data_IF_248131373104
#
_entry.id   IF_248131373104
#
_cell.length_a   1.000
_cell.length_b   1.000
_cell.length_c   1.000
_cell.angle_alpha   90.00
_cell.angle_beta   90.00
_cell.angle_gamma   90.00
#
_symmetry.space_group_name_H-M   'P 1'
#
loop_
_entity.id
_entity.type
_entity.pdbx_description
1 polymer ?
#
# COMPACT_ATOMS: atom_id res chain seq x y z
N UNK A 1 4.40 -32.44 -4.19
CA UNK A 1 5.18 -30.39 -4.73
C UNK A 1 3.47 -29.81 -5.23
N UNK A 2 3.10 -28.72 -4.70
CA UNK A 2 2.26 -28.26 -5.02
C UNK A 2 2.10 -26.56 -4.31
N UNK A 3 2.68 -25.56 -5.37
CA UNK A 3 3.14 -24.74 -4.95
C UNK A 3 1.79 -23.49 -5.27
N UNK A 4 1.21 -22.65 -3.83
CA UNK A 4 0.13 -22.15 -3.85
C UNK A 4 0.79 -20.89 -4.66
N UNK A 5 0.18 -20.64 -5.88
CA UNK A 5 0.48 -19.30 -6.23
C UNK A 5 -1.07 -18.26 -6.07
N UNK A 6 -0.96 -17.39 -5.52
CA UNK A 6 -2.66 -16.93 -5.56
C UNK A 6 -1.61 -15.64 -6.22
N UNK A 7 -2.55 -15.50 -7.87
CA UNK A 7 -2.15 -14.27 -8.42
C UNK A 7 -3.73 -13.75 -8.56
N UNK A 8 -3.79 -12.55 -7.98
CA UNK A 8 -4.98 -11.53 -7.81
C UNK A 8 -4.37 -10.65 -9.73
N UNK A 9 -5.54 -10.74 -10.51
CA UNK A 9 -5.50 -10.06 -11.41
C UNK A 9 -6.98 -9.20 -11.32
N UNK A 10 -6.27 -7.49 -11.49
CA UNK A 10 -7.54 -6.53 -11.39
C UNK A 10 -7.01 -5.87 -12.84
N UNK A 11 -8.02 -6.08 -13.56
CA UNK A 11 -8.35 -4.98 -15.05
C UNK A 11 -9.17 -4.23 -14.78
N UNK A 12 -9.51 -2.57 -14.80
CA UNK A 12 -9.86 -1.58 -14.65
C UNK A 12 -9.88 -0.86 -15.95
N UNK A 13 -10.81 -1.00 -16.35
CA UNK A 13 -11.26 -0.02 -17.94
C UNK A 13 -11.84 1.59 -17.45
N UNK A 14 -11.66 2.89 -17.85
CA UNK A 14 -12.46 3.67 -17.81
C UNK A 14 -12.69 4.08 -18.93
N UNK A 15 -14.09 4.10 -19.21
CA UNK A 15 -14.67 4.24 -20.78
C UNK A 15 -15.63 6.24 -20.10
N UNK A 16 -14.85 7.20 -21.19
CA UNK A 16 -15.24 7.97 -20.64
C UNK A 16 -15.99 8.30 -22.23
N UNK A 17 -17.41 8.77 -22.32
CA UNK A 17 -18.41 8.47 -23.59
C UNK A 17 -18.22 10.06 -24.35
N UNK A 18 -17.85 9.64 -25.49
CA UNK A 18 -17.67 10.45 -27.04
C UNK A 18 -18.45 11.76 -26.92
N UNK A 19 -19.32 11.74 -26.34
CA UNK A 19 -20.86 12.69 -27.12
C UNK A 19 -20.46 13.89 -27.17
N UNK A 20 -19.46 14.72 -26.65
CA UNK A 20 -19.48 16.07 -27.08
C UNK A 20 -18.40 16.47 -28.03
N UNK A 21 -17.72 15.65 -29.06
CA UNK A 21 -16.83 15.94 -29.82
C UNK A 21 -17.46 15.92 -30.94
N UNK A 22 -18.07 15.35 -31.50
CA UNK A 22 -19.04 15.42 -32.64
C UNK A 22 -20.06 16.81 -32.72
N UNK A 23 -20.70 16.92 -31.42
CA UNK A 23 -21.80 18.36 -31.76
C UNK A 23 -20.41 19.57 -31.71
N UNK A 24 -18.92 20.08 -31.31
CA UNK A 24 -18.34 20.85 -31.65
C UNK A 24 -18.32 20.33 -33.31
N UNK A 25 -17.80 19.56 -34.44
CA UNK A 25 -17.28 19.57 -35.63
C UNK A 25 -18.70 19.80 -36.52
N UNK A 26 -20.02 20.16 -36.32
CA UNK A 26 -21.04 20.35 -36.97
C UNK A 26 -21.01 22.44 -36.71
N UNK A 27 -20.39 22.91 -35.81
CA UNK A 27 -20.62 24.90 -36.28
C UNK A 27 -19.85 25.15 -36.81
N UNK A 28 -18.58 24.88 -37.28
CA UNK A 28 -17.88 25.38 -37.52
C UNK A 28 -16.77 24.76 -38.91
N UNK A 29 -16.97 25.28 -40.03
CA UNK A 29 -16.84 24.65 -41.38
C UNK A 29 -15.54 24.88 -41.84
N UNK A 30 -14.41 25.65 -40.81
CA UNK A 30 -13.78 26.47 -41.83
C UNK A 30 -12.55 27.08 -40.53
N UNK A 31 -12.11 26.49 -40.01
CA UNK A 31 -10.96 27.25 -39.05
C UNK A 31 -10.07 25.73 -39.16
N UNK A 32 -8.86 25.96 -39.95
CA UNK A 32 -8.50 24.58 -39.52
C UNK A 32 -7.18 25.30 -37.76
N UNK A 33 -8.43 24.80 -36.86
CA UNK A 33 -8.04 24.55 -35.85
C UNK A 33 -6.61 23.26 -35.52
N UNK A 34 -5.46 23.57 -35.42
CA UNK A 34 -4.17 22.74 -35.13
C UNK A 34 -5.40 22.35 -33.81
N UNK A 35 -5.42 20.49 -34.47
CA UNK A 35 -6.02 19.70 -33.46
C UNK A 35 -5.42 19.44 -32.27
N UNK A 36 -5.58 20.52 -31.36
CA UNK A 36 -4.91 20.26 -29.95
C UNK A 36 -4.84 18.37 -29.02
N UNK A 37 -3.85 17.88 -29.81
CA UNK A 37 -4.35 16.17 -29.34
C UNK A 37 -4.53 16.89 -27.28
N UNK A 38 -5.34 15.93 -27.21
CA UNK A 38 -6.23 16.24 -25.91
C UNK A 38 -5.32 15.53 -24.80
N UNK A 39 -4.76 16.22 -24.00
CA UNK A 39 -3.95 16.12 -22.45
C UNK A 39 -5.06 15.78 -21.67
N UNK A 40 -4.34 14.36 -21.22
CA UNK A 40 -5.18 14.58 -19.87
C UNK A 40 -4.61 15.01 -18.63
N UNK A 41 -5.49 16.24 -17.91
CA UNK A 41 -5.11 17.18 -17.14
C UNK A 41 -3.63 15.76 -15.76
N UNK A 42 -2.77 16.60 -15.54
CA UNK A 42 -1.86 16.11 -14.47
C UNK A 42 -1.78 16.45 -13.12
N UNK A 43 -1.66 15.38 -11.93
CA UNK A 43 -1.49 15.89 -10.51
C UNK A 43 -0.51 16.86 -10.36
N UNK A 44 -1.40 17.73 -9.48
CA UNK A 44 -0.35 19.23 -9.20
C UNK A 44 0.15 20.10 -10.32
N UNK A 45 -0.30 19.93 -11.56
CA UNK A 45 -0.53 20.79 -12.47
C UNK A 45 -1.46 21.57 -12.30
N UNK A 46 -1.67 22.70 -12.55
CA UNK A 46 -2.53 24.10 -13.32
C UNK A 46 -3.15 23.36 -14.44
N UNK A 47 -4.87 23.79 -14.38
CA UNK A 47 -5.80 23.54 -14.97
C UNK A 47 -6.34 25.05 -14.90
N UNK A 48 -6.63 25.10 -16.35
CA UNK A 48 -7.62 26.29 -17.07
C UNK A 48 -8.71 25.55 -18.18
N UNK A 49 -9.67 25.30 -17.59
CA UNK A 49 -10.82 24.96 -18.78
C UNK A 49 -11.99 25.33 -18.51
N UNK A 50 -13.08 24.93 -19.26
CA UNK A 50 -14.43 24.87 -19.25
C UNK A 50 -15.39 23.65 -19.45
N UNK A 51 -16.32 23.37 -18.25
CA UNK A 51 -17.18 22.34 -18.06
C UNK A 51 -18.37 22.85 -18.24
N UNK A 52 -19.14 22.23 -19.10
CA UNK A 52 -20.82 22.52 -18.99
C UNK A 52 -20.66 23.70 -19.02
N UNK A 53 -20.00 24.64 -19.83
CA UNK A 53 -20.11 26.13 -20.02
C UNK A 53 -19.68 27.35 -18.68
N UNK A 54 -19.32 26.01 -17.84
CA UNK A 54 -18.37 27.22 -16.91
C UNK A 54 -17.01 27.15 -16.68
N UNK A 55 -16.41 28.20 -16.15
CA UNK A 55 -14.68 27.99 -16.65
C UNK A 55 -14.63 27.52 -14.99
N UNK A 56 -13.67 26.35 -15.30
CA UNK A 56 -13.26 25.63 -13.76
C UNK A 56 -11.70 26.09 -14.28
N UNK A 57 -11.25 26.55 -12.91
CA UNK A 57 -9.64 27.27 -12.93
C UNK A 57 -9.14 25.72 -11.65
N UNK A 58 -8.43 25.57 -11.75
CA UNK A 58 -7.30 24.55 -10.74
C UNK A 58 -5.81 25.47 -10.71
N UNK A 59 -5.42 26.40 -9.48
CA UNK A 59 -4.15 26.07 -9.84
C UNK A 59 -2.97 25.05 -8.70
N UNK A 60 -2.11 24.96 -9.75
CA UNK A 60 -0.73 24.37 -9.11
C UNK A 60 -0.86 24.21 -7.87
N UNK A 61 -0.56 22.71 -7.13
CA UNK A 61 -0.35 22.60 -6.07
C UNK A 61 1.11 21.99 -5.72
N UNK A 62 1.69 22.16 -4.72
CA UNK A 62 2.56 21.22 -3.57
C UNK A 62 1.64 19.88 -3.69
N UNK A 63 2.75 18.92 -3.71
CA UNK A 63 1.31 17.27 -3.40
C UNK A 63 2.66 16.81 -2.58
N UNK A 64 3.78 17.81 -2.11
CA UNK A 64 4.81 16.76 -0.81
C UNK A 64 3.94 17.03 0.84
N UNK A 65 2.85 17.93 0.32
CA UNK A 65 2.39 18.49 2.09
C UNK A 65 1.22 18.03 1.60
N UNK A 66 0.53 16.73 1.97
CA UNK A 66 -0.68 16.79 2.04
C UNK A 66 -1.04 16.31 3.86
N UNK A 67 -2.42 17.05 3.98
CA UNK A 67 -3.48 16.98 5.37
C UNK A 67 -4.61 15.76 5.02
N UNK A 68 -5.38 15.08 5.22
CA UNK A 68 -6.22 14.60 4.96
C UNK A 68 -7.03 13.49 5.99
N UNK A 69 -8.16 13.60 5.47
CA UNK A 69 -8.84 12.64 6.56
C UNK A 69 -9.54 11.44 5.79
N UNK A 70 -9.27 10.33 5.64
CA UNK A 70 -10.24 9.48 5.09
C UNK A 70 -11.28 8.67 5.86
N UNK A 71 -12.01 8.09 5.37
CA UNK A 71 -13.40 7.62 6.29
C UNK A 71 -14.01 6.64 5.07
N UNK A 72 -14.66 5.53 5.75
CA UNK A 72 -15.36 4.87 4.64
C UNK A 72 -15.65 3.63 5.48
N UNK A 73 -16.36 2.64 4.37
CA UNK A 73 -17.09 1.06 4.60
C UNK A 73 -16.35 0.57 3.79
N UNK A 74 -15.70 -0.79 4.01
CA UNK A 74 -16.05 -1.75 2.94
C UNK A 74 -16.75 -2.55 3.07
N UNK A 75 -17.82 -3.60 1.78
CA UNK A 75 -19.37 -4.40 2.25
C UNK A 75 -18.09 -5.29 0.96
N UNK A 76 -17.85 -6.60 1.54
CA UNK A 76 -18.12 -7.72 1.23
C UNK A 76 -19.08 -8.61 0.84
N UNK A 77 -19.27 -8.70 -0.68
CA UNK A 77 -20.04 -9.88 -1.22
C UNK A 77 -19.49 -10.14 -2.18
N UNK A 78 -19.74 -12.09 -1.75
CA UNK A 78 -20.14 -12.34 -0.45
C UNK A 78 -19.00 -11.61 0.52
N UNK A 79 -19.44 -12.31 1.84
CA UNK A 79 -18.77 -12.25 2.69
C UNK A 79 -17.49 -12.62 3.27
N UNK A 80 -16.41 -11.43 3.41
CA UNK A 80 -15.06 -12.20 4.02
C UNK A 80 -14.99 -12.84 5.20
N UNK A 81 -15.04 -13.69 5.25
CA UNK A 81 -14.70 -14.16 6.84
C UNK A 81 -16.41 -13.66 7.36
N UNK A 82 -16.29 -12.95 8.47
CA UNK A 82 -17.38 -12.64 9.08
C UNK A 82 -18.29 -11.34 8.83
N UNK A 83 -17.10 -10.75 7.85
CA UNK A 83 -17.25 -9.28 7.93
C UNK A 83 -17.91 -9.09 6.61
N UNK A 84 -19.19 -8.57 7.07
CA UNK A 84 -20.28 -8.21 5.60
C UNK A 84 -20.08 -6.63 5.32
N UNK A 85 -19.61 -5.90 6.88
CA UNK A 85 -18.99 -3.95 6.80
C UNK A 85 -17.54 -3.78 7.55
N UNK A 86 -17.02 -3.59 6.72
CA UNK A 86 -15.60 -2.95 7.88
C UNK A 86 -15.70 -1.10 7.86
N UNK A 87 -16.30 -1.08 8.70
CA UNK A 87 -15.79 0.83 8.64
C UNK A 87 -14.57 1.19 8.94
N UNK A 88 -13.74 2.44 8.15
CA UNK A 88 -12.60 2.59 8.45
C UNK A 88 -12.68 4.17 8.33
N UNK A 89 -11.56 4.36 9.23
CA UNK A 89 -11.22 6.14 9.29
C UNK A 89 -9.80 6.04 10.02
N UNK A 90 -9.05 6.82 8.96
CA UNK A 90 -7.54 7.31 9.02
C UNK A 90 -7.41 8.70 8.89
N UNK A 91 -6.30 9.22 9.43
CA UNK A 91 -5.73 10.33 9.18
C UNK A 91 -4.55 10.25 8.47
N UNK A 92 -4.32 11.14 8.14
CA UNK A 92 -2.94 10.76 6.93
C UNK A 92 -2.42 12.43 6.91
N UNK A 93 -0.98 12.51 7.23
CA UNK A 93 0.06 13.60 7.30
C UNK A 93 1.09 12.87 6.50
N UNK A 94 1.52 14.00 5.61
CA UNK A 94 2.72 13.47 4.62
C UNK A 94 3.35 14.94 4.48
N UNK A 95 4.98 15.23 4.72
CA UNK A 95 5.11 16.56 4.43
C UNK A 95 6.43 16.28 4.42
N UNK A 96 7.24 17.26 3.78
CA UNK A 96 8.63 17.36 2.81
C UNK A 96 9.67 18.54 2.99
N UNK A 97 10.43 18.68 3.92
CA UNK A 97 11.29 19.92 4.05
C UNK A 97 12.48 19.92 3.94
N UNK A 98 13.52 20.61 4.20
CA UNK A 98 15.05 20.91 3.48
C UNK A 98 15.18 20.56 1.92
N UNK A 99 14.64 20.99 1.29
CA UNK A 99 14.70 20.72 -0.28
C UNK A 99 14.73 19.51 -0.23
N UNK A 100 13.54 18.65 0.23
CA UNK A 100 12.96 17.27 0.05
C UNK A 100 13.65 16.04 0.61
N UNK A 101 14.55 16.70 1.09
CA UNK A 101 15.70 15.60 1.65
C UNK A 101 15.53 15.05 3.56
N UNK A 102 14.16 15.60 3.74
CA UNK A 102 13.63 15.36 4.86
C UNK A 102 12.16 14.69 4.74
N UNK A 103 11.92 13.80 4.96
CA UNK A 103 10.36 13.71 4.57
C UNK A 103 9.76 12.75 5.75
N UNK A 104 8.24 12.89 6.21
CA UNK A 104 7.24 12.45 7.38
C UNK A 104 5.77 12.10 6.52
N UNK A 105 6.14 10.62 6.64
CA UNK A 105 4.53 9.97 6.77
C UNK A 105 4.14 9.33 7.75
N UNK A 106 2.68 9.47 7.92
CA UNK A 106 1.97 9.68 9.55
C UNK A 106 0.79 8.80 8.76
N UNK A 107 0.32 8.02 8.97
CA UNK A 107 -1.39 7.35 9.39
C UNK A 107 -1.50 6.74 10.60
N UNK A 108 -2.70 7.64 10.80
CA UNK A 108 -2.90 7.34 12.46
C UNK A 108 -4.36 6.53 11.92
N UNK A 109 -5.02 5.19 12.41
CA UNK A 109 -6.22 4.77 12.15
C UNK A 109 -6.67 4.30 13.29
N UNK A 110 -6.59 5.01 14.77
CA UNK A 110 -7.28 4.55 16.13
C UNK A 110 -5.79 3.86 16.31
N UNK A 111 -6.55 2.69 16.42
CA UNK A 111 -5.29 1.33 16.96
C UNK A 111 -4.61 1.00 15.94
N UNK A 112 -4.34 1.37 14.77
CA UNK A 112 -3.27 0.98 13.55
C UNK A 112 -2.65 2.08 13.39
N UNK A 113 -1.35 1.84 13.60
CA UNK A 113 -0.77 3.45 13.39
C UNK A 113 0.46 2.63 12.21
N UNK A 114 1.11 4.18 11.66
CA UNK A 114 2.40 4.11 10.66
C UNK A 114 3.13 5.35 10.90
N UNK A 115 4.41 5.27 11.18
CA UNK A 115 4.84 6.40 10.64
C UNK A 115 6.30 6.08 10.19
N UNK A 116 6.30 6.54 9.43
CA UNK A 116 7.87 6.54 8.27
C UNK A 116 8.46 8.04 8.33
N UNK A 117 9.65 8.53 8.80
CA UNK A 117 10.94 9.33 8.76
C UNK A 117 11.90 8.79 7.81
N UNK A 118 12.10 9.35 7.21
CA UNK A 118 13.53 9.89 6.05
C UNK A 118 14.46 11.12 6.33
N UNK A 119 15.80 10.86 6.44
CA UNK A 119 16.75 11.90 6.43
C UNK A 119 18.20 11.96 5.64
N UNK A 120 17.96 13.04 4.64
CA UNK A 120 19.23 12.52 3.79
C UNK A 120 20.10 14.32 3.80
N UNK A 121 19.30 14.77 4.33
CA UNK A 121 20.17 16.40 4.76
C UNK A 121 21.48 16.22 4.64
N UNK A 122 21.96 15.15 5.45
CA UNK A 122 23.25 15.05 5.32
C UNK A 122 24.78 14.42 4.46
N UNK A 123 23.98 14.67 3.19
CA UNK A 123 24.74 13.84 1.90
C UNK A 123 23.83 14.57 0.55
N UNK A 124 25.27 14.39 -0.65
CA UNK A 124 24.15 14.91 -1.80
C UNK A 124 24.54 13.36 -2.18
N UNK A 125 24.64 11.97 -1.83
CA UNK A 125 24.22 10.89 -2.42
C UNK A 125 23.05 10.04 -2.80
N UNK A 126 22.40 10.88 -2.02
CA UNK A 126 20.49 10.18 -1.46
C UNK A 126 20.74 9.10 -0.66
N UNK A 127 21.68 8.89 -0.10
CA UNK A 127 21.79 8.08 1.49
C UNK A 127 20.80 8.71 2.18
N UNK A 128 19.52 7.86 2.86
CA UNK A 128 18.73 8.66 3.66
C UNK A 128 19.18 7.51 4.97
N UNK A 129 19.03 8.01 6.04
CA UNK A 129 19.00 7.34 7.32
C UNK A 129 16.98 7.42 7.29
N UNK A 130 16.71 6.04 7.90
CA UNK A 130 14.93 5.65 7.83
C UNK A 130 14.70 4.90 8.78
N UNK A 131 13.97 5.33 9.54
CA UNK A 131 12.72 5.49 10.74
C UNK A 131 11.65 4.57 10.29
N UNK A 132 10.97 3.84 11.31
CA UNK A 132 9.92 3.48 11.15
C UNK A 132 9.32 2.91 12.24
N UNK A 133 7.81 3.39 12.50
CA UNK A 133 6.88 2.21 13.64
C UNK A 133 5.57 2.40 13.21
N UNK A 134 5.83 1.39 13.74
CA UNK A 134 4.20 0.79 13.32
C UNK A 134 3.51 0.19 14.51
N UNK A 135 2.16 0.04 14.99
CA UNK A 135 1.29 -0.17 16.30
C UNK A 135 0.10 -0.80 14.97
N UNK A 136 0.18 -2.00 15.51
CA UNK A 136 -1.24 -2.91 15.41
C UNK A 136 -1.91 -3.34 16.98
N UNK A 137 -2.93 -2.54 17.20
CA UNK A 137 -3.60 -3.06 18.50
C UNK A 137 -5.22 -3.17 18.24
N UNK A 138 -5.83 -4.06 17.62
CA UNK A 138 -6.82 -4.31 17.55
C UNK A 138 -7.62 -4.76 18.72
N UNK A 139 -8.74 -3.75 18.81
CA UNK A 139 -9.70 -4.10 20.61
C UNK A 139 -10.42 -5.11 20.02
N UNK A 140 -10.48 -5.84 19.15
CA UNK A 140 -11.38 -6.47 18.91
C UNK A 140 -10.48 -8.17 18.76
N UNK A 141 -11.14 -8.71 18.82
CA UNK A 141 -10.54 -10.55 18.53
C UNK A 141 -10.09 -10.89 17.20
N UNK A 142 -9.48 -11.70 17.13
CA UNK A 142 -9.23 -12.27 15.76
C UNK A 142 -9.29 -13.93 15.64
N UNK A 143 -10.31 -14.67 15.24
CA UNK A 143 -10.22 -15.74 14.99
C UNK A 143 -9.25 -16.59 13.90
N UNK A 144 -8.70 -17.94 13.94
CA UNK A 144 -8.01 -18.52 13.16
C UNK A 144 -8.94 -19.38 12.08
N UNK A 145 -8.76 -18.73 10.64
CA UNK A 145 -9.85 -19.45 10.01
C UNK A 145 -8.79 -21.23 9.30
N UNK A 146 -9.06 -22.01 8.91
CA UNK A 146 -8.18 -23.20 8.40
C UNK A 146 -8.98 -23.88 7.62
N UNK A 147 -8.46 -23.59 5.87
CA UNK A 147 -9.78 -24.38 5.32
C UNK A 147 -11.51 -23.97 5.38
N UNK A 148 -11.71 -22.82 5.09
CA UNK A 148 -12.79 -22.05 5.40
C UNK A 148 -13.80 -23.05 6.75
N UNK A 149 -13.16 -23.40 7.55
CA UNK A 149 -13.53 -23.72 8.90
C UNK A 149 -12.98 -22.50 9.83
N UNK A 150 -14.26 -21.69 10.54
CA UNK A 150 -14.28 -21.04 11.08
C UNK A 150 -13.79 -21.99 12.87
N UNK A 151 -12.83 -21.83 13.13
CA UNK A 151 -12.99 -22.15 14.89
C UNK A 151 -12.90 -21.19 16.02
N UNK A 152 -14.32 -21.09 16.48
CA UNK A 152 -15.00 -20.06 17.46
C UNK A 152 -13.61 -19.95 18.76
N UNK A 153 -13.75 -21.09 19.05
CA UNK A 153 -12.81 -21.44 20.49
C UNK A 153 -11.22 -21.00 19.83
N UNK A 154 -10.95 -20.72 19.25
CA UNK A 154 -9.64 -19.96 18.44
C UNK A 154 -9.27 -18.21 18.51
N UNK A 155 -10.85 -17.84 19.26
CA UNK A 155 -10.32 -16.47 19.23
C UNK A 155 -9.68 -15.88 20.51
N UNK A 156 -8.43 -14.54 20.05
CA UNK A 156 -7.97 -14.33 20.80
C UNK A 156 -7.58 -13.00 20.66
N UNK A 157 -7.17 -11.97 21.68
CA UNK A 157 -6.63 -11.05 21.39
C UNK A 157 -5.19 -11.10 20.64
N UNK A 158 -4.41 -10.31 19.65
CA UNK A 158 -3.18 -10.19 19.33
C UNK A 158 -2.92 -8.73 18.54
N UNK A 159 -1.52 -8.19 18.83
CA UNK A 159 -1.36 -7.33 18.51
C UNK A 159 0.27 -7.06 18.65
N UNK A 160 0.96 -5.99 18.42
CA UNK A 160 2.57 -5.84 18.32
C UNK A 160 2.64 -4.36 18.41
N UNK A 161 3.61 -3.65 18.49
CA UNK A 161 4.30 -2.61 18.22
C UNK A 161 5.57 -2.97 17.99
N UNK A 162 6.39 -2.03 16.92
CA UNK A 162 7.23 -2.26 15.87
C UNK A 162 7.76 -0.90 15.44
N UNK A 163 9.14 -0.52 16.59
CA UNK A 163 9.95 0.39 15.69
C UNK A 163 10.98 -0.04 14.91
N UNK A 164 11.11 0.82 13.96
CA UNK A 164 12.65 0.34 12.79
C UNK A 164 13.32 1.32 12.71
N UNK A 165 14.68 1.25 12.24
CA UNK A 165 15.66 1.89 12.21
C UNK A 165 16.46 1.47 10.61
N UNK A 166 17.09 1.91 9.99
CA UNK A 166 17.25 1.74 8.82
C UNK A 166 18.21 2.54 7.87
N UNK A 167 18.95 2.00 7.03
CA UNK A 167 19.71 2.93 5.50
C UNK A 167 19.25 3.06 4.86
N UNK A 168 18.81 3.69 3.92
CA UNK A 168 18.50 3.62 2.83
C UNK A 168 18.94 3.91 1.30
N UNK A 169 18.75 3.99 0.32
CA UNK A 169 19.50 4.82 -1.11
C UNK A 169 18.44 5.15 -1.56
N UNK A 170 17.97 6.52 -2.04
CA UNK A 170 17.00 6.99 -2.94
C UNK A 170 17.71 8.03 -4.05
N UNK A 171 16.78 7.47 -5.29
CA UNK A 171 17.20 8.64 -6.30
C UNK A 171 15.45 9.02 -7.34
N UNK A 172 15.71 10.30 -7.77
CA UNK A 172 14.81 10.66 -8.55
C UNK A 172 15.25 9.62 -10.00
N UNK A 173 14.17 9.16 -10.58
CA UNK A 173 14.00 8.91 -11.77
C UNK A 173 12.89 9.79 -12.42
N UNK A 174 12.86 9.58 -14.21
CA UNK A 174 12.02 10.57 -14.84
C UNK A 174 10.29 9.70 -14.38
N UNK A 175 9.73 9.90 -14.12
CA UNK A 175 9.23 11.92 -14.73
C UNK A 175 9.81 12.75 -14.10
N UNK A 176 10.26 12.59 -13.08
CA UNK A 176 10.69 13.44 -11.77
C UNK A 176 9.37 13.76 -11.34
N UNK A 177 8.47 13.68 -10.84
CA UNK A 177 7.02 13.91 -10.29
C UNK A 177 7.54 13.34 -8.90
N UNK A 178 6.95 13.98 -8.08
CA UNK A 178 7.34 13.92 -6.53
C UNK A 178 7.57 12.60 -6.28
N UNK A 179 6.60 11.65 -6.71
CA UNK A 179 6.70 10.09 -6.53
C UNK A 179 7.79 9.53 -6.86
N UNK A 180 7.89 10.05 -7.73
CA UNK A 180 9.16 9.73 -8.95
C UNK A 180 10.50 8.91 -8.55
N UNK A 181 10.27 7.84 -8.07
CA UNK A 181 11.69 7.78 -7.52
C UNK A 181 11.92 5.98 -7.30
N UNK A 182 13.74 5.54 -7.42
CA UNK A 182 13.33 4.35 -7.18
C UNK A 182 14.41 4.38 -6.08
N UNK A 183 14.04 3.45 -5.39
CA UNK A 183 14.73 3.46 -3.53
C UNK A 183 14.64 1.85 -2.73
N UNK A 184 15.77 1.70 -2.34
CA UNK A 184 16.34 1.04 -1.42
C UNK A 184 16.70 0.80 -0.30
N UNK A 185 15.62 0.44 0.59
CA UNK A 185 16.23 0.47 2.24
C UNK A 185 16.21 -0.69 2.83
N UNK A 186 16.90 -0.89 3.74
CA UNK A 186 17.31 -2.08 4.99
C UNK A 186 16.94 -1.44 6.27
N UNK A 187 16.00 -2.33 6.62
CA UNK A 187 15.74 -2.33 7.91
C UNK A 187 16.20 -2.87 9.67
N UNK A 188 16.33 -2.98 10.31
CA UNK A 188 16.12 -3.48 11.28
C UNK A 188 15.19 -3.16 12.26
N UNK A 189 14.46 -3.95 12.53
CA UNK A 189 12.55 -4.02 13.43
C UNK A 189 12.44 -4.68 14.24
N UNK A 190 12.78 -4.16 15.43
CA UNK A 190 12.52 -4.74 17.01
C UNK A 190 11.17 -4.78 16.63
N UNK A 191 10.51 -5.80 17.55
CA UNK A 191 9.44 -5.86 17.88
C UNK A 191 8.59 -6.76 19.07
N UNK A 192 7.13 -6.00 19.98
CA UNK A 192 6.71 -6.57 20.55
C UNK A 192 5.39 -7.65 20.53
N UNK A 193 5.28 -9.10 20.42
CA UNK A 193 3.99 -9.69 20.01
C UNK A 193 3.45 -9.66 21.54
N UNK A 194 2.37 -9.19 21.48
CA UNK A 194 1.27 -9.81 22.10
C UNK A 194 0.54 -10.21 22.25
N UNK A 195 -0.11 -11.47 23.09
CA UNK A 195 -1.65 -12.29 22.99
C UNK A 195 -2.25 -12.58 23.86
N UNK A 196 -3.89 -12.47 24.15
CA UNK A 196 -4.46 -12.69 24.80
C UNK A 196 -5.98 -13.65 24.72
N UNK A 197 -6.18 -14.58 25.80
CA UNK A 197 -7.38 -15.30 25.54
C UNK A 197 -8.50 -14.03 25.73
N UNK A 198 -9.93 -14.30 24.57
CA UNK A 198 -10.94 -13.91 25.04
C UNK A 198 -11.92 -15.07 25.83
N UNK A 199 -13.39 -14.43 26.37
CA UNK A 199 -14.19 -15.55 26.70
C UNK A 199 -13.83 -16.44 26.12
N UNK A 200 -14.48 -17.06 25.09
CA UNK A 200 -14.68 -17.85 24.01
C UNK A 200 -13.36 -18.73 23.57
N UNK A 201 -11.87 -18.07 24.18
CA UNK A 201 -11.13 -19.15 23.76
C UNK A 201 -11.15 -20.15 24.53
N UNK A 202 -11.42 -21.93 23.55
CA UNK A 202 -11.25 -22.71 24.35
C UNK A 202 -10.03 -23.37 24.76
N UNK A 203 -10.71 -24.27 25.92
CA UNK A 203 -9.61 -24.57 27.15
C UNK A 203 -8.50 -25.04 26.82
N UNK A 204 -8.36 -26.13 25.53
CA UNK A 204 -7.17 -26.86 25.41
C UNK A 204 -6.58 -25.79 23.67
N UNK A 205 -6.97 -24.61 23.73
CA UNK A 205 -6.32 -23.70 22.61
C UNK A 205 -4.95 -23.09 23.46
N UNK A 206 -3.90 -23.39 22.94
CA UNK A 206 -2.44 -23.06 23.06
C UNK A 206 -2.23 -21.38 23.05
N UNK A 207 -2.38 -20.45 23.11
CA UNK A 207 -1.80 -19.20 23.38
C UNK A 207 -0.02 -19.23 23.07
N UNK A 208 0.13 -18.60 21.76
CA UNK A 208 2.16 -18.40 21.64
C UNK A 208 2.05 -17.72 22.95
N UNK A 209 2.94 -17.42 23.09
CA UNK A 209 3.45 -16.48 24.59
C UNK A 209 3.77 -15.00 23.72
N UNK A 210 3.99 -14.27 25.12
CA UNK A 210 4.51 -12.93 24.27
C UNK A 210 6.03 -12.95 24.08
N UNK A 211 6.21 -12.48 23.19
CA UNK A 211 7.37 -12.74 22.23
C UNK A 211 7.94 -10.90 21.56
N UNK A 212 9.47 -11.30 21.78
CA UNK A 212 10.09 -10.42 21.46
C UNK A 212 10.75 -10.99 19.97
N UNK A 213 10.12 -9.78 18.89
CA UNK A 213 10.70 -10.24 17.64
C UNK A 213 11.84 -9.30 17.04
N UNK A 214 12.85 -9.75 16.52
CA UNK A 214 13.47 -8.92 15.52
C UNK A 214 13.30 -9.31 13.63
N UNK A 215 13.01 -7.85 13.06
CA UNK A 215 13.39 -8.70 11.62
C UNK A 215 14.34 -8.04 11.12
N UNK A 216 14.77 -8.16 9.51
CA UNK A 216 15.54 -7.40 9.07
C UNK A 216 14.50 -7.56 7.34
N UNK A 217 14.37 -6.56 7.20
CA UNK A 217 13.35 -6.01 6.22
C UNK A 217 14.22 -5.14 4.86
N UNK A 218 14.43 -5.72 3.67
CA UNK A 218 14.98 -5.08 2.95
C UNK A 218 13.53 -4.71 1.91
N UNK A 219 13.50 -3.62 1.36
CA UNK A 219 12.59 -3.00 0.64
C UNK A 219 12.70 -2.32 -0.51
N UNK A 220 12.16 -2.61 -1.46
CA UNK A 220 13.01 -2.04 -3.02
C UNK A 220 11.63 -1.04 -3.21
N UNK A 221 11.66 -0.47 -3.85
CA UNK A 221 10.73 0.30 -4.88
C UNK A 221 10.96 1.11 -5.93
N UNK A 222 10.52 1.31 -7.23
CA UNK A 222 10.56 2.12 -8.07
C UNK A 222 9.42 2.33 -8.65
N UNK A 223 8.85 3.88 -8.31
CA UNK A 223 7.94 4.12 -8.72
C UNK A 223 8.18 5.73 -10.21
N UNK A 224 7.99 5.35 -11.10
CA UNK A 224 7.88 5.89 -12.82
C UNK A 224 6.55 6.65 -13.09
N UNK A 225 5.57 6.35 -11.99
CA UNK A 225 4.21 6.85 -12.44
C UNK A 225 3.69 8.20 -12.40
N UNK A 226 3.24 8.67 -13.60
CA UNK A 226 2.32 9.71 -13.95
C UNK A 226 0.72 9.68 -13.23
N UNK A 227 0.29 10.60 -12.66
CA UNK A 227 -0.74 10.71 -12.13
C UNK A 227 -1.53 12.01 -11.99
N UNK A 228 -3.21 11.34 -12.93
CA UNK A 228 -3.90 11.95 -12.98
C UNK A 228 -4.39 13.15 -12.08
N UNK A 229 -5.24 14.38 -12.65
CA UNK A 229 -5.83 15.52 -11.36
C UNK A 229 -6.53 14.89 -10.07
N UNK A 230 -6.80 13.42 -10.62
CA UNK A 230 -7.30 12.38 -9.31
C UNK A 230 -6.44 11.56 -8.29
N UNK A 231 -5.11 11.89 -8.45
CA UNK A 231 -4.11 11.06 -7.99
C UNK A 231 -3.84 9.94 -8.65
N UNK A 232 -4.79 9.57 -9.70
CA UNK A 232 -5.12 7.95 -10.04
C UNK A 232 -3.90 7.56 -11.27
N UNK A 233 -3.47 6.38 -10.78
CA UNK A 233 -2.47 5.87 -12.13
C UNK A 233 -2.54 6.44 -13.43
N UNK A 234 -2.05 7.23 -14.55
CA UNK A 234 -2.28 7.65 -15.72
C UNK A 234 -1.38 7.08 -16.72
N UNK A 235 0.29 7.22 -16.72
CA UNK A 235 0.97 6.34 -17.45
C UNK A 235 2.41 6.51 -16.54
N UNK A 236 2.59 4.99 -16.79
CA UNK A 236 4.41 4.30 -16.35
C UNK A 236 4.51 3.09 -16.23
N UNK A 237 5.10 2.73 -15.14
CA UNK A 237 5.50 1.85 -14.31
C UNK A 237 5.27 2.17 -13.01
N UNK A 238 5.20 1.33 -12.13
CA UNK A 238 5.56 1.80 -10.54
C UNK A 238 6.21 -0.24 -10.16
N UNK A 239 6.94 -0.35 -9.45
CA UNK A 239 7.25 -2.18 -9.03
C UNK A 239 7.57 -2.10 -7.50
N UNK A 240 7.42 -2.56 -6.84
CA UNK A 240 7.48 -3.05 -5.09
C UNK A 240 8.29 -4.80 -4.95
N UNK A 241 9.33 -4.64 -4.54
CA UNK A 241 9.72 -5.85 -3.16
C UNK A 241 10.14 -5.79 -2.08
N UNK A 242 9.37 -6.38 -1.01
CA UNK A 242 9.83 -6.22 0.35
C UNK A 242 10.33 -7.79 0.65
N UNK A 243 11.55 -8.10 1.22
CA UNK A 243 11.95 -9.13 1.76
C UNK A 243 12.15 -8.98 3.52
N UNK A 244 11.34 -9.76 4.06
CA UNK A 244 11.49 -9.88 5.58
C UNK A 244 12.44 -11.56 6.07
N UNK A 245 13.42 -11.01 6.79
CA UNK A 245 13.27 -12.63 7.72
C UNK A 245 12.97 -12.14 9.25
N UNK A 246 12.13 -12.59 9.53
CA UNK A 246 12.08 -12.60 11.50
C UNK A 246 12.22 -13.29 11.88
N UNK A 247 12.47 -13.92 13.52
CA UNK A 247 13.04 -14.06 14.29
C UNK A 247 12.38 -13.84 15.48
N UNK A 248 11.59 -14.91 16.09
CA UNK A 248 10.61 -14.69 17.34
C UNK A 248 10.91 -15.45 18.75
N UNK A 249 11.92 -14.72 19.64
CA UNK A 249 12.48 -15.13 20.92
C UNK A 249 11.36 -15.89 21.57
N UNK A 250 11.69 -16.95 22.33
CA UNK A 250 10.79 -17.46 23.16
C UNK A 250 9.70 -18.18 22.38
N UNK A 251 9.42 -18.19 21.28
CA UNK A 251 8.42 -18.53 20.78
C UNK A 251 8.37 -20.20 21.18
N UNK A 252 6.58 -20.54 21.25
CA UNK A 252 6.55 -22.24 21.35
C UNK A 252 5.59 -22.65 20.41
N UNK A 253 5.17 -23.99 20.53
CA UNK A 253 4.25 -24.81 20.53
C UNK A 253 2.85 -24.13 20.43
N UNK A 254 1.64 -23.86 18.98
CA UNK A 254 0.59 -23.21 19.81
C UNK A 254 -0.28 -23.25 19.06
N UNK A 255 -1.63 -23.21 18.61
CA UNK A 255 -2.86 -23.55 18.50
C UNK A 255 -3.69 -25.06 19.03
N UNK A 256 -4.25 -25.69 18.42
CA UNK A 256 -5.06 -26.90 19.09
C UNK A 256 -3.84 -28.10 19.06
N UNK A 257 -3.50 -28.49 19.87
CA UNK A 257 -2.13 -29.41 20.36
C UNK A 257 -1.27 -29.27 19.57
N UNK A 258 -0.56 -28.10 19.07
CA UNK A 258 0.78 -27.54 19.36
C UNK A 258 0.64 -28.13 18.00
N UNK A 259 -0.40 -27.47 17.05
CA UNK A 259 -0.15 -27.98 15.53
C UNK A 259 1.17 -27.14 14.65
N UNK A 260 1.37 -26.05 15.25
CA UNK A 260 2.43 -25.18 14.86
C UNK A 260 3.60 -25.57 15.62
N UNK A 261 4.96 -25.91 15.34
CA UNK A 261 5.61 -26.10 15.86
C UNK A 261 6.83 -24.88 16.04
N UNK A 262 7.35 -24.90 17.11
CA UNK A 262 8.11 -23.86 17.36
C UNK A 262 9.79 -23.72 16.66
N UNK A 263 10.36 -24.87 16.35
CA UNK A 263 11.26 -25.31 15.16
C UNK A 263 10.93 -24.53 13.69
N UNK A 264 9.32 -24.69 13.70
CA UNK A 264 9.48 -24.36 12.01
C UNK A 264 8.54 -22.84 11.79
N UNK A 265 7.56 -22.17 12.87
CA UNK A 265 7.80 -20.84 13.31
C UNK A 265 8.22 -20.01 14.17
N UNK A 266 9.45 -20.17 14.51
CA UNK A 266 10.20 -19.06 15.29
C UNK A 266 10.52 -18.72 14.40
N UNK A 267 11.05 -18.46 12.86
CA UNK A 267 12.21 -18.34 11.90
C UNK A 267 11.36 -18.25 10.62
N UNK A 268 10.59 -16.72 10.23
CA UNK A 268 10.46 -17.24 9.11
C UNK A 268 11.08 -16.40 8.01
N UNK A 269 10.59 -16.04 6.87
CA UNK A 269 10.67 -15.45 5.68
C UNK A 269 9.61 -14.97 5.03
N UNK A 270 9.34 -14.01 4.65
CA UNK A 270 8.36 -13.24 4.09
C UNK A 270 8.95 -12.75 2.58
N UNK A 271 8.75 -12.73 1.36
CA UNK A 271 8.23 -12.30 0.23
C UNK A 271 7.39 -11.72 -0.44
N UNK A 272 7.43 -10.53 -0.52
CA UNK A 272 6.20 -9.84 -1.41
C UNK A 272 6.69 -9.32 -2.25
N UNK A 273 5.55 -8.91 -3.52
CA UNK A 273 6.20 -7.99 -4.56
C UNK A 273 4.68 -7.80 -5.40
N UNK A 274 5.13 -6.61 -6.10
CA UNK A 274 4.13 -6.36 -7.00
C UNK A 274 5.01 -5.36 -8.20
N UNK A 275 4.16 -5.57 -9.47
CA UNK A 275 4.28 -4.56 -10.01
C UNK A 275 2.92 -4.19 -10.94
N UNK A 276 2.87 -2.55 -11.46
CA UNK A 276 1.74 -1.96 -11.98
C UNK A 276 2.43 -1.41 -13.12
N UNK A 277 1.75 -1.39 -13.75
CA UNK A 277 1.75 -0.48 -15.17
C UNK A 277 0.45 0.01 -15.94
N UNK A 278 0.52 1.37 -15.99
CA UNK A 278 -0.56 2.08 -16.60
C UNK A 278 -0.36 2.97 -18.08
N UNK A 279 -1.11 2.73 -18.93
CA UNK A 279 -0.98 3.47 -20.41
C UNK A 279 -2.02 3.15 -21.05
N UNK A 280 -2.01 3.41 -22.78
CA UNK A 280 -3.16 2.93 -23.71
C UNK A 280 -2.46 2.91 -25.18
N UNK A 281 -3.00 2.29 -25.60
CA UNK A 281 -2.16 2.19 -27.52
C UNK A 281 -1.56 3.83 -27.86
N UNK A 282 -0.81 4.41 -28.73
CA UNK A 282 -1.04 5.19 -29.19
C UNK A 282 -1.34 6.01 -30.04
N UNK A 283 -2.28 5.01 -30.71
CA UNK A 283 -3.27 5.88 -31.55
C UNK A 283 -4.50 5.70 -30.42
N UNK A 284 -5.06 5.75 -29.67
CA UNK A 284 -6.20 6.06 -28.96
C UNK A 284 -5.51 7.33 -27.82
N UNK A 285 -6.62 7.90 -27.49
CA UNK A 285 -6.40 9.53 -27.24
C UNK A 285 -5.83 9.33 -25.56
N UNK A 286 -5.40 9.88 -24.94
CA UNK A 286 -5.05 10.10 -23.43
C UNK A 286 -6.34 9.70 -22.21
N UNK A 287 -7.89 10.16 -22.75
CA UNK A 287 -9.17 9.43 -22.37
C UNK A 287 -9.10 7.82 -21.82
N UNK A 288 -7.98 6.82 -22.98
CA UNK A 288 -8.34 5.31 -23.08
C UNK A 288 -7.10 5.13 -22.06
N UNK A 289 -7.28 4.50 -21.49
CA UNK A 289 -5.88 4.32 -20.37
C UNK A 289 -6.41 2.70 -19.70
N UNK A 290 -5.35 1.84 -20.03
CA UNK A 290 -5.80 0.48 -18.84
C UNK A 290 -4.34 0.83 -18.22
N UNK A 291 -4.85 -0.09 -16.93
CA UNK A 291 -4.31 -0.25 -15.50
C UNK A 291 -4.25 -1.77 -15.70
N UNK A 292 -2.71 -2.58 -15.63
CA UNK A 292 -2.53 -3.69 -15.09
C UNK A 292 -1.74 -3.83 -14.29
N UNK A 293 -1.96 -4.46 -12.92
CA UNK A 293 -1.70 -4.81 -11.83
C UNK A 293 -1.84 -6.18 -11.42
N UNK A 294 -0.57 -6.59 -11.04
CA UNK A 294 -0.22 -8.28 -10.64
C UNK A 294 0.86 -8.01 -9.17
N UNK A 295 0.15 -8.92 -8.39
CA UNK A 295 0.77 -8.71 -6.90
C UNK A 295 0.85 -10.22 -6.60
N UNK A 296 1.72 -10.47 -5.90
CA UNK A 296 2.35 -12.09 -5.54
C UNK A 296 3.22 -11.88 -3.81
N UNK A 297 3.23 -12.91 -3.73
CA UNK A 297 4.02 -13.32 -2.50
C UNK A 297 4.88 -14.90 -2.43
N UNK A 298 5.53 -14.68 -1.32
CA UNK A 298 5.72 -16.37 -0.62
C UNK A 298 6.40 -15.98 0.22
N UNK A 299 5.68 -16.74 1.46
CA UNK A 299 5.86 -17.29 2.85
C UNK A 299 6.31 -18.93 2.75
N UNK A 300 7.55 -19.86 3.28
CA UNK A 300 6.96 -21.00 3.28
C UNK A 300 6.05 -21.61 4.38
N UNK A 301 5.69 -22.54 3.61
CA UNK A 301 4.43 -23.28 4.50
C UNK A 301 5.18 -23.49 5.57
N UNK A 302 4.58 -23.56 7.05
CA UNK A 302 4.35 -23.59 8.23
C UNK A 302 5.32 -22.55 8.83
N UNK A 303 5.77 -21.74 8.23
CA UNK A 303 6.65 -20.76 8.89
C UNK A 303 5.89 -19.54 9.62
N UNK A 304 4.55 -19.29 8.87
CA UNK A 304 3.44 -18.43 9.48
C UNK A 304 2.86 -19.28 10.39
N UNK A 305 2.44 -18.24 11.25
CA UNK A 305 2.21 -18.74 13.03
C UNK A 305 0.01 -18.40 12.74
N UNK A 306 -0.22 -18.32 11.73
CA UNK A 306 -1.45 -17.95 10.77
C UNK A 306 -1.48 -17.92 9.61
#
# INVERSE_FOLDING_TARGET
MKNIFYVFFFIGAILCSQEQEEANKLKNPGSKEEEIEYRTPRAGRQLDTTFLGIRIYIPARERDKTTAISAGTDMYLPKLGDDLFVPYAAFYYSDTWQEKKRRLRLVAAGVVNSIYFYDSAWNDLGIEFAGTWDNYTLPFHSELKIEDTSLEDSEIYWGYIRPGLGLGWRMPIPPHEIDSFFSIYLYYEPGFLYFAKTDNTGSNYILPPETYEDRIHLKIRLDAMERNIMELRHVGWASGVDFIRGHRYRWRDHDYSGSFKEKDTETYHLFTGYITWAGGPSWLSERHRFILSLYGGFAPRKELDR
#
